data_IF_650142174325
#
_entry.id   IF_650142174325
#
_cell.length_a   1.000
_cell.length_b   1.000
_cell.length_c   1.000
_cell.angle_alpha   90.00
_cell.angle_beta   90.00
_cell.angle_gamma   90.00
#
_symmetry.space_group_name_H-M   'P 1'
#
loop_
_entity.id
_entity.type
_entity.pdbx_description
1 polymer ?
#
# COMPACT_ATOMS: atom_id res chain seq x y z
N UNK A 1 -6.92 11.83 -0.91
CA UNK A 1 -5.64 11.63 -0.41
C UNK A 1 -4.92 12.31 -1.94
N UNK A 2 -4.04 13.21 -1.80
CA UNK A 2 -3.09 13.28 -2.66
C UNK A 2 -1.79 11.89 -3.22
N UNK A 3 -1.32 12.04 -3.81
CA UNK A 3 -0.34 10.77 -4.33
C UNK A 3 1.23 10.80 -3.59
N UNK A 4 1.62 11.66 -2.57
CA UNK A 4 2.43 11.60 -1.24
C UNK A 4 1.38 11.03 -0.14
N UNK A 5 0.00 11.39 0.24
CA UNK A 5 -0.53 10.72 1.00
C UNK A 5 -0.90 9.39 1.11
N UNK A 6 -1.18 9.03 0.04
CA UNK A 6 -1.24 7.56 -0.75
C UNK A 6 -0.20 6.84 -0.15
N UNK A 7 0.81 6.91 -0.33
CA UNK A 7 2.39 6.16 0.04
C UNK A 7 2.55 6.33 1.59
N UNK A 8 2.18 7.53 2.12
CA UNK A 8 2.24 7.93 3.59
C UNK A 8 1.40 6.70 4.71
N UNK A 9 0.10 6.58 3.63
CA UNK A 9 -0.91 5.78 4.32
C UNK A 9 -0.61 4.26 3.85
N UNK A 10 -0.11 4.00 2.85
CA UNK A 10 0.33 2.17 2.66
C UNK A 10 1.43 2.18 3.77
N UNK A 11 2.58 2.91 3.83
CA UNK A 11 3.59 2.67 4.72
C UNK A 11 3.22 2.82 5.60
N UNK A 12 2.34 3.33 6.29
CA UNK A 12 1.77 3.09 7.97
C UNK A 12 1.02 1.68 7.96
N UNK A 13 0.01 1.51 6.85
CA UNK A 13 -0.56 -0.27 7.25
C UNK A 13 0.35 -1.04 6.95
N UNK A 14 1.54 -0.84 6.11
CA UNK A 14 2.57 -1.96 6.01
C UNK A 14 3.25 -2.30 7.27
N UNK A 15 3.72 -1.29 7.73
CA UNK A 15 4.38 -1.11 8.67
C UNK A 15 3.69 -1.76 10.23
N UNK A 16 2.51 -1.19 10.34
CA UNK A 16 1.24 -1.70 11.44
C UNK A 16 1.22 -3.81 11.09
N UNK A 17 0.85 -3.75 10.16
CA UNK A 17 0.63 -5.38 9.76
C UNK A 17 2.25 -6.22 10.14
N UNK A 18 3.25 -5.81 9.77
CA UNK A 18 4.60 -6.39 10.04
C UNK A 18 4.43 -6.36 11.26
N UNK A 19 4.59 -5.47 11.68
CA UNK A 19 4.30 -5.06 13.25
C UNK A 19 3.42 -6.02 14.06
N UNK A 20 2.48 -6.37 13.82
CA UNK A 20 1.21 -6.94 14.05
C UNK A 20 1.74 -8.82 14.22
N UNK A 21 2.65 -8.88 12.67
CA UNK A 21 2.75 -10.03 12.50
C UNK A 21 3.51 -10.66 13.23
N UNK A 22 4.86 -10.38 13.84
CA UNK A 22 5.28 -10.58 15.22
C UNK A 22 6.79 -11.03 14.37
N UNK A 23 6.79 -10.48 12.59
CA UNK A 23 7.88 -10.89 12.13
C UNK A 23 8.58 -9.65 11.28
N UNK A 24 9.34 -8.77 11.90
CA UNK A 24 9.70 -8.07 11.88
C UNK A 24 11.10 -8.00 10.43
N UNK A 25 11.88 -8.89 10.07
CA UNK A 25 12.21 -8.75 9.40
C UNK A 25 12.51 -9.38 8.21
N UNK A 26 12.53 -9.33 7.01
CA UNK A 26 12.94 -10.38 5.78
C UNK A 26 11.79 -9.99 4.51
N UNK A 27 11.05 -8.94 5.04
CA UNK A 27 9.81 -8.49 3.98
C UNK A 27 10.72 -7.41 2.42
N UNK A 28 10.13 -7.97 1.75
CA UNK A 28 10.83 -7.38 0.29
C UNK A 28 9.65 -7.40 -0.71
N UNK A 29 9.72 -6.26 -1.63
CA UNK A 29 8.98 -6.11 -2.88
C UNK A 29 9.82 -6.87 -4.05
N UNK A 30 9.16 -7.83 -4.50
CA UNK A 30 9.68 -8.96 -5.49
C UNK A 30 9.77 -8.46 -6.44
N UNK A 31 9.25 -7.93 -7.49
CA UNK A 31 9.90 -7.22 -8.89
C UNK A 31 9.58 -5.63 -8.56
N UNK A 32 11.37 -5.06 -8.95
CA UNK A 32 12.47 -5.38 -8.61
C UNK A 32 12.27 -5.98 -7.02
N UNK A 33 13.12 -7.10 -7.03
CA UNK A 33 14.06 -7.29 -5.79
C UNK A 33 14.09 -6.12 -4.74
N UNK A 34 13.38 -5.42 -3.72
CA UNK A 34 14.03 -3.93 -3.02
C UNK A 34 13.51 -4.23 -1.51
N UNK A 35 14.49 -4.60 -0.71
CA UNK A 35 13.90 -4.78 1.23
C UNK A 35 13.13 -3.57 1.16
N UNK A 36 12.35 -4.26 2.19
CA UNK A 36 11.08 -3.30 3.33
C UNK A 36 12.06 -2.82 4.48
N UNK A 37 13.25 -1.98 4.62
CA UNK A 37 13.30 -1.83 6.05
C UNK A 37 13.27 -0.23 6.03
N UNK A 38 13.91 0.55 7.54
CA UNK A 38 14.10 1.75 7.88
C UNK A 38 15.24 2.76 6.50
N UNK A 39 15.54 2.20 6.34
CA UNK A 39 16.30 2.91 5.49
C UNK A 39 15.36 3.60 4.05
N UNK A 40 15.22 4.96 3.92
CA UNK A 40 14.39 5.91 3.32
C UNK A 40 14.55 5.80 2.02
N UNK A 41 15.88 4.80 1.33
CA UNK A 41 15.93 4.49 -0.02
C UNK A 41 15.32 3.50 -0.03
N UNK A 42 15.49 2.60 0.52
CA UNK A 42 14.22 1.14 0.02
C UNK A 42 13.23 0.94 0.48
N UNK A 43 12.45 2.02 1.36
CA UNK A 43 11.34 2.30 1.45
C UNK A 43 10.74 3.41 0.12
N UNK A 44 11.33 4.37 0.01
CA UNK A 44 11.33 5.17 -1.61
C UNK A 44 11.43 4.29 -2.63
N UNK A 45 12.39 3.65 -2.81
CA UNK A 45 11.96 2.62 -3.88
C UNK A 45 10.79 1.73 -4.05
N UNK A 46 10.39 1.12 -3.07
CA UNK A 46 8.85 0.21 -2.77
C UNK A 46 7.90 1.31 -3.14
N UNK A 47 7.74 2.45 -2.72
CA UNK A 47 6.35 3.39 -2.76
C UNK A 47 6.37 4.17 -4.21
N UNK A 48 7.92 4.23 -4.39
CA UNK A 48 7.63 5.39 -5.87
C UNK A 48 7.98 4.30 -7.23
N UNK A 49 8.09 3.42 -7.25
CA UNK A 49 7.92 2.83 -8.13
C UNK A 49 6.32 1.83 -8.53
N UNK A 50 5.98 1.76 -7.24
CA UNK A 50 3.94 1.64 -7.44
C UNK A 50 3.91 2.89 -7.84
N UNK A 51 3.16 2.37 -9.24
CA UNK A 51 2.09 3.56 -10.08
C UNK A 51 0.66 3.44 -9.54
N UNK A 52 0.08 5.26 -9.83
CA UNK A 52 -1.71 4.67 -9.34
C UNK A 52 -2.53 3.70 -10.36
N UNK A 53 -2.91 2.69 -10.13
CA UNK A 53 -3.85 2.32 -10.68
C UNK A 53 -4.96 2.61 -11.07
N UNK A 54 -5.70 2.34 -12.20
CA UNK A 54 -7.03 3.22 -12.63
C UNK A 54 -7.69 2.79 -11.81
N UNK A 55 -8.97 3.11 -11.26
CA UNK A 55 -10.35 2.85 -10.18
C UNK A 55 -10.99 3.44 -10.79
N UNK A 56 -11.33 3.71 -12.22
CA UNK A 56 -12.49 4.55 -12.86
C UNK A 56 -12.31 5.74 -12.95
N UNK A 57 -12.88 6.87 -11.91
CA UNK A 57 -12.87 7.91 -12.21
C UNK A 57 -11.96 8.67 -11.62
N UNK A 58 -10.16 7.92 -10.79
CA UNK A 58 -9.16 8.49 -9.99
C UNK A 58 -8.30 7.34 -10.09
N UNK A 59 -7.30 7.71 -9.35
CA UNK A 59 -6.16 6.35 -9.00
C UNK A 59 -6.06 5.88 -7.72
N UNK A 60 -5.38 4.73 -7.62
CA UNK A 60 -5.24 4.36 -6.27
C UNK A 60 -3.81 3.29 -6.02
N UNK A 61 -3.13 3.58 -5.01
CA UNK A 61 -1.67 2.63 -5.10
C UNK A 61 -2.18 1.55 -4.39
N UNK A 62 -1.31 0.24 -4.60
CA UNK A 62 -1.41 -1.00 -4.89
C UNK A 62 0.33 -1.19 -4.53
N UNK A 63 -0.04 -1.62 -3.36
CA UNK A 63 1.84 -2.15 -3.06
C UNK A 63 1.64 -3.32 -2.24
N UNK A 64 2.78 -4.35 -2.52
CA UNK A 64 2.24 -5.61 -1.81
C UNK A 64 3.97 -6.50 -1.97
N UNK A 65 4.15 -6.48 -0.16
CA UNK A 65 5.45 -7.15 -0.01
C UNK A 65 5.17 -8.73 0.34
N UNK A 66 6.69 -9.11 0.29
CA UNK A 66 6.39 -10.89 0.32
C UNK A 66 7.55 -10.72 1.62
N UNK A 67 7.10 -12.11 2.19
CA UNK A 67 8.42 -12.91 3.42
C UNK A 67 8.48 -14.08 3.20
N UNK A 68 9.64 -14.47 3.12
CA UNK A 68 9.96 -16.33 2.74
C UNK A 68 10.93 -16.61 4.01
N UNK A 69 10.80 -16.05 4.96
CA UNK A 69 12.15 -16.48 6.10
C UNK A 69 11.11 -16.41 7.21
N UNK A 70 9.22 -16.71 7.88
CA UNK A 70 8.89 -16.50 9.26
C UNK A 70 9.43 -18.21 9.42
N UNK A 71 9.05 -18.13 10.88
CA UNK A 71 9.30 -19.75 11.07
C UNK A 71 7.98 -20.20 11.27
N UNK A 72 6.80 -19.25 11.76
CA UNK A 72 5.72 -19.73 11.40
C UNK A 72 5.16 -18.76 10.77
N UNK A 73 4.92 -18.98 9.36
CA UNK A 73 3.50 -18.08 8.66
C UNK A 73 2.24 -18.13 9.16
N UNK A 74 2.00 -19.17 9.77
CA UNK A 74 0.24 -19.52 10.40
C UNK A 74 0.07 -18.80 11.31
N UNK A 75 1.15 -18.71 12.46
CA UNK A 75 0.74 -17.86 13.57
C UNK A 75 0.76 -16.34 13.19
N UNK A 76 1.76 -16.30 12.30
CA UNK A 76 1.86 -14.73 11.71
C UNK A 76 0.82 -14.00 11.06
N UNK A 77 0.19 -15.12 10.36
CA UNK A 77 -1.44 -14.49 9.44
C UNK A 77 -2.48 -14.46 10.95
N UNK A 78 -2.50 -15.48 12.08
CA UNK A 78 -3.74 -15.13 13.03
C UNK A 78 -3.33 -14.14 13.66
N UNK A 79 -1.79 -13.51 13.64
CA UNK A 79 -1.70 -12.32 14.32
C UNK A 79 -2.55 -10.69 14.05
N UNK A 80 -2.24 -10.67 12.88
CA UNK A 80 -2.18 -9.84 11.69
C UNK A 80 -3.93 -9.66 11.44
N UNK A 81 -4.41 -10.74 11.17
CA UNK A 81 -6.40 -11.03 11.20
C UNK A 81 -6.58 -10.05 12.86
N UNK A 82 -6.02 -10.65 14.15
CA UNK A 82 -6.87 -10.41 15.57
C UNK A 82 -6.50 -8.66 15.20
N UNK A 83 -4.96 -8.17 14.94
CA UNK A 83 -4.89 -6.94 14.58
C UNK A 83 -5.77 -6.14 13.88
N UNK A 84 -6.16 -6.28 12.56
CA UNK A 84 -7.39 -5.78 11.91
C UNK A 84 -8.03 -5.51 11.92
N UNK A 85 -8.87 -6.85 13.12
CA UNK A 85 -10.13 -6.66 13.63
C UNK A 85 -9.93 -5.51 15.03
N UNK A 86 -9.40 -5.68 15.64
CA UNK A 86 -9.15 -4.75 16.60
C UNK A 86 -9.41 -3.27 16.37
N UNK A 87 -8.57 -3.29 15.15
CA UNK A 87 -8.61 -2.04 14.26
C UNK A 87 -10.12 -1.41 13.84
N UNK A 88 -10.80 -2.43 13.96
CA UNK A 88 -12.19 -1.91 13.61
C UNK A 88 -12.45 -2.74 12.35
N UNK A 89 -11.94 -3.28 11.17
CA UNK A 89 -11.69 -3.31 9.94
C UNK A 89 -12.38 -4.98 9.78
N UNK A 90 -13.11 -4.77 8.86
CA UNK A 90 -14.46 -6.85 8.82
C UNK A 90 -13.47 -7.17 7.75
N UNK A 91 -12.33 -8.00 8.56
CA UNK A 91 -12.09 -9.15 7.87
C UNK A 91 -12.80 -10.54 7.34
N UNK A 92 -12.58 -10.83 6.38
CA UNK A 92 -13.08 -11.77 5.49
C UNK A 92 -12.35 -12.61 5.18
N UNK A 93 -12.14 -13.91 4.96
CA UNK A 93 -12.16 -15.22 4.53
C UNK A 93 -12.10 -15.08 2.75
N UNK A 94 -10.87 -14.93 2.11
CA UNK A 94 -11.26 -15.09 0.61
C UNK A 94 -10.42 -16.40 0.13
N UNK A 95 -9.53 -17.06 1.15
CA UNK A 95 -9.37 -18.84 0.82
C UNK A 95 -9.53 -18.89 2.53
N UNK A 96 -9.95 -20.37 2.61
CA UNK A 96 -10.08 -20.75 4.08
C UNK A 96 -9.26 -22.09 4.54
N UNK A 97 -8.28 -22.13 3.32
CA UNK A 97 -7.38 -23.82 4.13
C UNK A 97 -6.73 -23.27 5.13
N UNK A 98 -6.41 -24.28 6.03
CA UNK A 98 -6.13 -23.99 6.92
C UNK A 98 -4.09 -24.45 7.11
N UNK A 99 -4.00 -25.05 5.76
CA UNK A 99 -2.60 -24.42 5.47
C UNK A 99 -2.08 -23.18 4.53
N UNK A 100 -3.30 -22.36 3.98
CA UNK A 100 -2.92 -21.18 3.38
C UNK A 100 -4.02 -20.31 3.29
N UNK A 101 -4.06 -19.63 5.00
CA UNK A 101 -5.13 -18.76 4.99
C UNK A 101 -4.88 -17.43 4.32
N UNK A 102 -5.99 -16.88 3.36
CA UNK A 102 -6.17 -15.75 2.50
C UNK A 102 -7.10 -15.07 3.37
N UNK A 103 -7.23 -13.80 3.89
CA UNK A 103 -8.22 -13.62 4.08
C UNK A 103 -7.62 -11.72 3.47
N UNK A 104 -8.76 -10.92 3.60
CA UNK A 104 -8.88 -9.45 3.29
C UNK A 104 -9.72 -8.45 4.17
N UNK A 105 -9.32 -7.81 4.74
CA UNK A 105 -9.75 -6.04 5.30
C UNK A 105 -10.30 -5.53 4.29
N UNK A 106 -11.70 -5.30 4.02
CA UNK A 106 -12.29 -4.05 3.54
C UNK A 106 -12.70 -2.97 3.97
N UNK A 107 -12.22 -1.81 3.67
CA UNK A 107 -12.45 -0.51 3.82
C UNK A 107 -13.90 -0.38 3.35
N UNK A 108 -15.16 0.94 3.84
CA UNK A 108 -16.08 1.31 3.57
C UNK A 108 -15.58 2.22 2.57
N UNK A 109 -14.57 3.21 2.47
CA UNK A 109 -13.81 4.25 1.54
C UNK A 109 -13.25 2.95 0.21
N UNK A 110 -13.33 1.50 0.24
CA UNK A 110 -12.76 0.60 -0.62
C UNK A 110 -11.47 0.72 -1.35
N UNK A 111 -10.52 1.42 0.27
CA UNK A 111 -9.60 0.52 0.49
C UNK A 111 -9.69 -1.04 1.27
N UNK A 112 -8.02 -1.46 0.91
CA UNK A 112 -8.15 -2.30 0.75
C UNK A 112 -6.75 -3.25 1.49
N UNK A 113 -6.72 -3.84 3.03
CA UNK A 113 -5.75 -4.80 3.35
C UNK A 113 -5.61 -6.32 3.12
N UNK A 114 -4.63 -7.20 2.31
CA UNK A 114 -4.68 -8.37 2.30
C UNK A 114 -3.22 -9.25 2.73
N UNK A 115 -3.71 -10.48 3.63
CA UNK A 115 -2.45 -11.08 3.75
C UNK A 115 -3.25 -12.46 3.46
N UNK A 116 -1.78 -13.24 3.09
CA UNK A 116 -1.33 -14.73 2.43
C UNK A 116 -0.51 -14.98 3.42
N UNK A 117 -1.07 -16.40 3.93
CA UNK A 117 0.47 -17.26 4.52
C UNK A 117 -0.08 -18.66 3.80
N UNK A 118 1.37 -19.34 3.37
CA UNK A 118 1.85 -20.64 3.46
C UNK A 118 2.68 -20.99 4.15
N UNK A 119 2.88 -22.00 4.45
CA UNK A 119 4.53 -23.62 5.10
C UNK A 119 5.28 -22.22 3.96
N UNK A 120 5.64 -21.99 3.06
CA UNK A 120 6.82 -21.53 2.44
C UNK A 120 6.92 -19.80 2.28
N UNK A 121 5.89 -19.45 2.66
CA UNK A 121 5.83 -17.57 2.58
C UNK A 121 4.73 -16.65 2.51
N UNK A 122 4.74 -16.16 3.23
CA UNK A 122 3.73 -14.74 3.20
C UNK A 122 3.86 -13.42 2.49
N UNK A 123 2.45 -12.97 1.87
CA UNK A 123 2.21 -11.76 1.38
C UNK A 123 1.25 -10.96 1.64
N UNK A 124 1.83 -9.41 2.24
CA UNK A 124 1.21 -8.39 2.46
C UNK A 124 0.81 -7.84 1.42
N UNK A 125 -0.58 -7.49 1.21
CA UNK A 125 -0.79 -6.47 0.42
C UNK A 125 -2.00 -5.01 1.05
N UNK A 126 -1.49 -3.79 0.42
CA UNK A 126 -2.59 -2.45 0.63
C UNK A 126 -2.62 -2.30 -0.26
N UNK A 127 -3.72 -1.79 -0.49
CA UNK A 127 -4.78 -0.92 -1.84
C UNK A 127 -5.34 0.36 -0.85
N UNK A 128 -4.74 1.17 -1.35
CA UNK A 128 -5.51 2.26 -0.75
C UNK A 128 -7.30 3.15 -1.52
N UNK A 129 -7.80 3.37 -0.69
CA UNK A 129 -9.10 4.07 -1.69
C UNK A 129 -9.03 4.78 -3.06
N UNK A 130 -10.15 4.88 -3.66
CA UNK A 130 -9.67 5.49 -4.88
C UNK A 130 -10.13 6.52 -4.90
N UNK A 131 -8.74 7.84 -5.58
CA UNK A 131 -8.42 9.10 -4.98
C UNK A 131 -8.49 9.92 -6.59
N UNK A 132 -9.07 11.07 -6.70
CA UNK A 132 -9.73 11.94 -7.89
C UNK A 132 -8.44 12.83 -7.61
N UNK A 133 -7.64 13.06 -6.62
CA UNK A 133 -6.55 13.80 -6.98
C UNK A 133 -6.01 14.21 -8.28
N UNK A 134 -4.97 15.39 -8.51
CA UNK A 134 -4.65 16.00 -9.99
C UNK A 134 -3.28 15.19 -9.56
N UNK A 135 -2.80 14.62 -8.60
CA UNK A 135 -1.35 14.15 -8.48
C UNK A 135 -1.25 12.45 -8.33
N UNK A 136 -2.29 11.73 -8.37
CA UNK A 136 -2.86 10.55 -8.26
C UNK A 136 -3.78 10.04 -10.13
N UNK A 137 -4.35 11.42 -10.01
CA UNK A 137 -4.73 11.23 -11.91
C UNK A 137 -4.27 11.60 -12.64
N UNK A 138 -3.40 12.32 -12.82
CA UNK A 138 -1.92 12.72 -13.98
C UNK A 138 -0.92 12.31 -13.44
N UNK A 139 -0.69 11.48 -12.76
CA UNK A 139 0.91 10.81 -12.62
C UNK A 139 1.67 10.54 -13.60
N UNK A 140 1.37 10.17 -14.58
CA UNK A 140 1.85 10.37 -15.72
C UNK A 140 3.14 11.28 -16.46
N UNK A 141 1.75 12.82 -16.88
CA UNK A 141 2.44 13.40 -17.27
C UNK A 141 3.51 14.65 -16.00
N UNK A 142 3.77 13.69 -15.01
CA UNK A 142 4.69 14.69 -14.23
C UNK A 142 6.00 14.40 -14.02
N UNK A 143 6.13 12.83 -14.88
CA UNK A 143 7.83 12.58 -15.09
C UNK A 143 9.15 13.07 -16.22
N UNK A 144 7.86 13.64 -17.16
CA UNK A 144 9.00 13.56 -18.08
C UNK A 144 9.35 14.91 -19.17
N UNK A 145 8.81 15.95 -17.69
CA UNK A 145 9.41 17.62 -17.40
C UNK A 145 8.74 18.28 -17.05
N UNK A 146 9.49 19.10 -16.02
CA UNK A 146 8.61 19.24 -14.76
C UNK A 146 7.01 20.73 -15.35
N UNK A 147 6.08 19.93 -15.27
CA UNK A 147 5.19 20.02 -15.88
C UNK A 147 4.60 21.26 -16.19
N UNK A 148 4.30 22.37 -16.68
CA UNK A 148 4.52 23.57 -17.33
C UNK A 148 2.87 23.36 -16.53
N UNK A 149 2.08 22.74 -16.41
CA UNK A 149 0.40 22.13 -15.84
C UNK A 149 0.68 23.08 -14.18
N UNK A 150 1.29 22.96 -13.91
CA UNK A 150 1.47 23.46 -12.21
C UNK A 150 2.02 25.01 -12.44
N UNK A 151 2.80 25.18 -13.52
CA UNK A 151 2.72 26.78 -13.62
C UNK A 151 1.88 27.73 -14.24
N UNK A 152 1.10 26.54 -14.84
CA UNK A 152 -0.07 27.51 -15.97
C UNK A 152 -1.47 27.67 -14.72
N UNK A 153 -1.91 26.75 -13.68
CA UNK A 153 -2.68 27.04 -12.84
C UNK A 153 -2.24 27.60 -11.68
N UNK A 154 -0.94 27.94 -11.23
CA UNK A 154 -0.67 28.93 -10.78
C UNK A 154 -0.44 30.40 -11.47
N UNK A 155 -0.04 30.46 -12.84
CA UNK A 155 -0.26 31.87 -13.52
C UNK A 155 -1.70 31.90 -13.90
N UNK A 156 -2.61 31.11 -13.87
CA UNK A 156 -3.99 31.10 -14.08
C UNK A 156 -4.69 31.60 -13.06
N UNK A 157 -4.30 30.96 -11.25
CA UNK A 157 -4.99 30.82 -9.96
C UNK A 157 -4.13 32.00 -9.65
N UNK A 158 -2.86 32.99 -9.51
CA UNK A 158 -2.54 34.07 -8.41
C UNK A 158 -2.96 35.29 -8.70
N UNK A 159 -4.43 35.46 -8.95
CA UNK A 159 -4.84 36.61 -9.43
C UNK A 159 -6.58 37.11 -9.17
N UNK A 160 -6.75 36.69 -7.83
CA UNK A 160 -7.75 37.03 -7.07
C UNK A 160 -7.63 37.21 -5.55
N UNK A 161 -7.17 38.40 -5.42
CA UNK A 161 -6.90 39.22 -3.76
C UNK A 161 -6.22 40.32 -4.25
N UNK A 162 -6.53 41.71 -4.51
CA UNK A 162 -6.40 42.56 -4.05
C UNK A 162 -6.40 43.94 -5.07
#
# INVERSE_FOLDING_TARGET
>A
MTLGEQREWVAEQLDAAIAASGVADGWFKSRPTIPWSDKGIDRDGVLNMSFPFDCGSGGRLIVSLMNTSSEDPIAASENVRAFWESEGWAVSNIRSYESDPYFRADGEDGAQLAFMATAEHMSLEVVTACSVHATVTNWQYRDEEGNVFTEELERRGGGAER
#
